data_IF_438068849334
#
_entry.id   IF_438068849334
#
_cell.length_a   1.000
_cell.length_b   1.000
_cell.length_c   1.000
_cell.angle_alpha   90.00
_cell.angle_beta   90.00
_cell.angle_gamma   90.00
#
_symmetry.space_group_name_H-M   'P 1'
#
loop_
_entity.id
_entity.type
_entity.pdbx_description
1 polymer ?
#
# COMPACT_ATOMS: atom_id res chain seq x y z
N UNK A 1 -52.57 -69.27 -39.15
CA UNK A 1 -51.60 -69.03 -39.78
C UNK A 1 -51.94 -67.66 -40.89
N UNK A 2 -51.70 -66.81 -40.44
CA UNK A 2 -51.84 -65.67 -42.00
C UNK A 2 -51.14 -64.47 -41.44
N UNK A 3 -49.92 -64.41 -41.19
CA UNK A 3 -49.68 -62.64 -41.20
C UNK A 3 -49.56 -61.61 -42.00
N UNK A 4 -50.03 -60.46 -41.38
CA UNK A 4 -50.65 -59.36 -42.09
C UNK A 4 -49.80 -58.29 -41.68
N UNK A 5 -48.75 -57.90 -42.54
CA UNK A 5 -48.02 -56.93 -42.37
C UNK A 5 -48.96 -55.28 -42.56
N UNK A 6 -48.50 -54.47 -41.53
CA UNK A 6 -49.16 -53.21 -41.18
C UNK A 6 -47.71 -52.42 -41.38
N UNK A 7 -47.63 -51.38 -42.53
CA UNK A 7 -46.72 -50.66 -42.56
C UNK A 7 -47.39 -48.95 -42.05
N UNK A 8 -46.67 -48.33 -41.15
CA UNK A 8 -46.72 -47.17 -40.87
C UNK A 8 -46.23 -46.23 -41.22
N UNK A 9 -46.99 -45.29 -42.16
CA UNK A 9 -45.86 -44.40 -42.60
C UNK A 9 -45.52 -43.51 -41.85
N UNK A 10 -44.24 -43.09 -41.89
CA UNK A 10 -43.52 -42.14 -41.36
C UNK A 10 -43.62 -40.59 -41.83
N UNK A 11 -44.74 -39.97 -40.96
CA UNK A 11 -44.93 -38.46 -41.21
C UNK A 11 -43.22 -37.67 -40.89
N UNK A 12 -42.90 -37.25 -41.92
CA UNK A 12 -41.63 -36.63 -41.63
C UNK A 12 -42.10 -35.10 -41.41
N UNK A 13 -42.32 -34.71 -40.34
CA UNK A 13 -41.98 -32.83 -39.82
C UNK A 13 -41.15 -32.16 -40.63
N UNK A 14 -41.14 -31.27 -41.38
CA UNK A 14 -40.22 -31.11 -41.78
C UNK A 14 -40.69 -29.14 -40.95
N UNK A 15 -39.63 -29.58 -39.71
CA UNK A 15 -39.37 -28.32 -38.97
C UNK A 15 -38.46 -27.35 -39.88
N UNK A 16 -38.51 -26.13 -40.38
CA UNK A 16 -38.30 -25.28 -40.67
C UNK A 16 -37.30 -24.43 -39.38
N UNK A 17 -36.12 -25.35 -39.15
CA UNK A 17 -35.18 -24.67 -37.78
C UNK A 17 -34.87 -23.17 -38.97
N UNK A 18 -35.44 -22.02 -38.46
CA UNK A 18 -34.94 -21.17 -39.35
C UNK A 18 -33.36 -20.13 -38.72
N UNK A 19 -32.53 -21.07 -39.04
CA UNK A 19 -30.97 -20.45 -38.48
C UNK A 19 -31.44 -18.98 -38.91
N UNK A 20 -31.83 -18.74 -37.69
CA UNK A 20 -31.10 -17.18 -36.99
C UNK A 20 -30.04 -16.92 -36.93
N UNK A 21 -29.38 -16.63 -38.15
CA UNK A 21 -27.64 -16.22 -38.72
C UNK A 21 -26.95 -15.43 -37.15
N UNK A 22 -26.47 -16.26 -36.32
CA UNK A 22 -25.75 -15.48 -35.49
C UNK A 22 -24.93 -14.69 -36.44
N UNK A 23 -24.93 -13.33 -36.35
CA UNK A 23 -24.08 -12.17 -36.93
C UNK A 23 -22.86 -12.84 -36.65
N UNK A 24 -22.27 -13.09 -37.94
CA UNK A 24 -20.73 -13.18 -37.57
C UNK A 24 -19.82 -12.31 -37.10
N UNK A 25 -19.98 -11.98 -35.79
CA UNK A 25 -18.87 -11.56 -35.27
C UNK A 25 -17.58 -11.53 -35.67
N UNK A 26 -17.37 -10.44 -36.69
CA UNK A 26 -16.21 -9.79 -37.01
C UNK A 26 -14.87 -9.67 -36.35
N UNK A 27 -13.78 -10.28 -36.24
CA UNK A 27 -12.40 -10.49 -35.84
C UNK A 27 -12.17 -8.74 -35.42
N UNK A 28 -12.30 -7.86 -36.39
CA UNK A 28 -12.25 -6.27 -36.29
C UNK A 28 -13.73 -5.72 -35.13
N UNK A 29 -14.26 -5.77 -34.83
CA UNK A 29 -15.30 -5.42 -33.96
C UNK A 29 -14.79 -5.70 -32.51
N UNK A 30 -14.29 -7.11 -32.47
CA UNK A 30 -13.63 -7.26 -31.29
C UNK A 30 -12.35 -6.70 -30.67
N UNK A 31 -11.54 -6.35 -32.17
CA UNK A 31 -10.12 -5.48 -31.61
C UNK A 31 -10.38 -4.31 -30.79
N UNK A 32 -11.40 -3.30 -31.64
CA UNK A 32 -11.96 -2.12 -31.10
C UNK A 32 -11.89 -2.39 -29.69
N UNK A 33 -12.90 -3.46 -29.40
CA UNK A 33 -13.19 -3.51 -27.94
C UNK A 33 -12.56 -4.32 -27.22
N UNK A 34 -11.21 -4.25 -27.03
CA UNK A 34 -10.55 -5.32 -26.32
C UNK A 34 -9.53 -4.04 -25.49
N UNK A 35 -9.54 -3.29 -25.45
CA UNK A 35 -9.48 -2.28 -24.46
C UNK A 35 -10.60 -2.54 -23.19
N UNK A 36 -11.85 -2.32 -24.04
CA UNK A 36 -13.09 -2.01 -23.07
C UNK A 36 -13.21 -3.81 -22.10
N UNK A 37 -12.81 -4.87 -22.93
CA UNK A 37 -13.08 -6.11 -22.57
C UNK A 37 -11.48 -6.34 -21.38
N UNK A 38 -10.18 -5.64 -21.45
CA UNK A 38 -9.20 -6.02 -20.87
C UNK A 38 -9.63 -5.50 -19.37
N UNK A 39 -10.63 -3.62 -19.54
CA UNK A 39 -10.79 -3.56 -18.13
C UNK A 39 -12.15 -3.47 -17.65
N UNK A 40 -12.71 -4.59 -18.04
CA UNK A 40 -13.74 -5.85 -17.88
C UNK A 40 -13.56 -7.12 -16.88
N UNK A 41 -12.16 -7.52 -17.55
CA UNK A 41 -11.78 -8.24 -16.72
C UNK A 41 -10.81 -8.17 -16.03
N UNK A 42 -10.14 -6.65 -15.64
CA UNK A 42 -9.77 -6.16 -14.66
C UNK A 42 -10.42 -5.86 -13.38
N UNK A 43 -11.94 -5.36 -13.50
CA UNK A 43 -13.35 -5.48 -12.92
C UNK A 43 -13.53 -6.37 -12.36
N UNK A 44 -13.65 -7.84 -13.17
CA UNK A 44 -14.03 -8.75 -12.75
C UNK A 44 -12.90 -9.43 -11.77
N UNK A 45 -11.75 -9.26 -11.53
CA UNK A 45 -10.84 -10.23 -10.84
C UNK A 45 -10.30 -8.86 -10.15
N UNK A 46 -10.17 -7.73 -10.12
CA UNK A 46 -9.93 -6.82 -8.91
C UNK A 46 -11.69 -7.21 -7.99
N UNK A 47 -12.85 -7.35 -8.54
CA UNK A 47 -13.90 -7.82 -7.65
C UNK A 47 -13.47 -8.98 -6.57
N UNK A 48 -13.01 -9.86 -7.22
CA UNK A 48 -12.78 -10.91 -6.80
C UNK A 48 -11.69 -11.11 -5.62
N UNK A 49 -10.51 -10.52 -6.15
CA UNK A 49 -9.65 -10.15 -5.17
C UNK A 49 -10.11 -9.33 -3.60
N UNK A 50 -11.04 -8.65 -3.83
CA UNK A 50 -11.59 -7.70 -2.87
C UNK A 50 -12.25 -8.72 -1.75
N UNK A 51 -13.07 -9.04 -2.59
CA UNK A 51 -13.79 -10.40 -1.86
C UNK A 51 -13.13 -11.64 -0.91
N UNK A 52 -12.20 -12.27 -1.43
CA UNK A 52 -10.91 -12.89 -1.22
C UNK A 52 -10.27 -11.79 0.11
N UNK A 53 -9.92 -11.06 -0.32
CA UNK A 53 -8.51 -9.82 1.18
C UNK A 53 -9.69 -10.39 2.18
N UNK A 54 -11.15 -9.47 2.52
CA UNK A 54 -11.65 -9.55 3.20
C UNK A 54 -11.81 -11.43 3.84
N UNK A 55 -12.04 -12.38 3.04
CA UNK A 55 -11.92 -13.93 3.67
C UNK A 55 -11.02 -14.16 4.32
N UNK A 56 -9.53 -13.69 4.10
CA UNK A 56 -8.28 -14.54 4.04
C UNK A 56 -7.35 -12.59 4.43
N UNK A 57 -7.61 -12.48 5.35
CA UNK A 57 -6.67 -11.37 5.84
C UNK A 57 -5.57 -11.24 6.46
N UNK A 58 -4.89 -10.33 6.23
CA UNK A 58 -3.12 -10.85 6.21
C UNK A 58 -2.78 -11.50 7.47
N UNK A 59 -1.97 -12.64 7.67
CA UNK A 59 -1.13 -13.19 8.60
C UNK A 59 0.48 -13.57 8.17
N UNK A 60 0.92 -13.97 9.17
CA UNK A 60 2.42 -14.56 9.44
C UNK A 60 2.68 -15.48 8.36
N UNK A 61 2.08 -16.48 8.87
CA UNK A 61 2.15 -17.77 8.13
C UNK A 61 1.05 -17.81 6.36
N UNK A 62 1.37 -17.23 5.93
CA UNK A 62 0.60 -16.78 4.52
C UNK A 62 -0.06 -18.10 3.69
N UNK A 63 -1.11 -18.32 3.66
CA UNK A 63 -1.76 -19.25 3.47
C UNK A 63 -1.98 -19.06 1.72
N UNK A 64 -1.79 -20.57 1.13
CA UNK A 64 -2.22 -20.37 -0.28
C UNK A 64 -3.17 -19.71 -1.27
N UNK A 65 -4.38 -19.76 -0.51
CA UNK A 65 -4.69 -18.44 -0.62
C UNK A 65 -4.86 -17.25 -0.77
N UNK A 66 -4.00 -17.03 0.27
CA UNK A 66 -3.46 -15.43 0.55
C UNK A 66 -2.51 -15.15 -0.26
N UNK A 67 -1.21 -16.14 -1.13
CA UNK A 67 -0.49 -16.15 -1.84
C UNK A 67 -1.16 -15.76 -3.13
N UNK A 68 -2.37 -16.60 -3.50
CA UNK A 68 -3.19 -16.78 -4.70
C UNK A 68 -3.68 -15.22 -4.90
N UNK A 69 -4.53 -15.15 -4.16
CA UNK A 69 -4.86 -13.53 -3.74
C UNK A 69 -3.77 -12.43 -4.12
N UNK A 70 -2.54 -12.53 -3.17
CA UNK A 70 -1.73 -11.16 -4.36
C UNK A 70 -0.94 -11.58 -5.18
N UNK A 71 -0.79 -12.90 -6.02
CA UNK A 71 -0.50 -13.37 -7.54
C UNK A 71 -1.35 -12.71 -8.18
N UNK A 72 -3.44 -12.78 -8.20
CA UNK A 72 -4.09 -12.20 -9.07
C UNK A 72 -4.47 -10.64 -9.17
N UNK A 73 -3.98 -9.95 -7.44
CA UNK A 73 -3.68 -8.70 -7.80
C UNK A 73 -2.39 -8.24 -8.62
N UNK A 74 -1.01 -8.75 -8.47
CA UNK A 74 0.29 -8.86 -9.32
C UNK A 74 -0.26 -9.12 -10.88
N UNK A 75 -1.15 -9.41 -11.08
CA UNK A 75 -1.33 -9.90 -12.49
C UNK A 75 -1.87 -8.59 -13.19
N UNK A 76 -2.67 -8.11 -12.26
CA UNK A 76 -3.56 -6.89 -12.62
C UNK A 76 -2.47 -5.44 -12.56
N UNK A 77 -1.93 -5.94 -11.24
CA UNK A 77 -0.98 -4.24 -11.19
C UNK A 77 0.26 -4.58 -12.32
N UNK A 78 0.89 -5.98 -12.61
CA UNK A 78 1.72 -5.50 -13.57
C UNK A 78 1.54 -5.73 -15.29
N UNK A 79 0.40 -4.60 -15.65
CA UNK A 79 0.64 -4.22 -16.71
C UNK A 79 1.19 -2.85 -17.15
N UNK A 80 1.81 -2.24 -18.14
CA UNK A 80 2.06 -1.12 -18.62
C UNK A 80 1.21 -0.27 -18.27
N UNK A 81 -0.05 -0.23 -18.55
CA UNK A 81 -0.60 1.10 -18.66
C UNK A 81 -2.06 0.55 -17.66
N UNK A 82 -1.38 -0.31 -16.68
CA UNK A 82 -2.34 -0.14 -15.07
C UNK A 82 -2.99 0.96 -14.52
N UNK A 83 -2.18 2.07 -14.39
CA UNK A 83 -2.58 3.32 -13.79
C UNK A 83 -3.52 4.16 -14.82
N UNK A 84 -3.93 3.59 -16.02
CA UNK A 84 -4.94 4.47 -17.19
C UNK A 84 -5.94 3.26 -17.03
N UNK A 85 -5.90 2.06 -16.47
CA UNK A 85 -7.39 1.09 -16.47
C UNK A 85 -7.81 2.00 -15.70
N UNK A 86 -9.58 2.36 -15.78
CA UNK A 86 -11.01 2.71 -14.70
C UNK A 86 -10.97 1.91 -13.58
N UNK A 87 -10.90 0.53 -14.28
CA UNK A 87 -11.44 -0.70 -13.19
C UNK A 87 -9.77 -0.57 -11.76
N UNK A 88 -8.06 -0.14 -12.08
CA UNK A 88 -7.23 -0.09 -11.62
C UNK A 88 -7.27 1.36 -10.54
N UNK A 89 -7.34 2.48 -11.44
CA UNK A 89 -7.99 3.66 -10.52
C UNK A 89 -9.37 3.50 -9.25
N UNK A 90 -9.90 2.83 -9.87
CA UNK A 90 -11.20 2.96 -9.20
C UNK A 90 -11.16 1.91 -7.90
N UNK A 91 -10.16 0.75 -8.02
CA UNK A 91 -9.47 0.23 -6.71
C UNK A 91 -8.61 1.13 -5.97
N UNK A 92 -7.77 1.85 -6.46
CA UNK A 92 -7.01 2.64 -5.69
C UNK A 92 -7.86 3.43 -4.98
N UNK A 93 -9.21 4.04 -5.18
CA UNK A 93 -9.55 5.12 -4.18
C UNK A 93 -10.74 4.56 -3.57
N UNK A 94 -10.83 3.35 -3.98
CA UNK A 94 -12.02 2.68 -3.28
C UNK A 94 -11.49 1.46 -1.82
N UNK A 95 -10.38 1.09 -1.77
CA UNK A 95 -9.44 0.34 -1.14
C UNK A 95 -9.35 1.64 0.02
N UNK A 96 -9.05 2.98 -0.55
CA UNK A 96 -8.04 4.22 0.09
C UNK A 96 -9.72 4.55 0.66
N UNK A 97 -10.99 4.84 0.56
CA UNK A 97 -12.02 4.69 1.20
C UNK A 97 -12.67 4.17 2.45
N UNK A 98 -12.27 2.66 1.89
CA UNK A 98 -12.43 1.55 3.43
C UNK A 98 -11.18 1.94 4.39
N UNK A 99 -10.61 2.55 4.45
CA UNK A 99 -9.07 2.90 5.37
C UNK A 99 -10.09 3.79 6.11
N UNK A 100 -10.20 5.43 5.13
CA UNK A 100 -10.82 6.40 6.13
C UNK A 100 -12.13 5.71 6.48
N UNK A 101 -12.84 5.16 6.36
CA UNK A 101 -14.36 4.49 7.10
C UNK A 101 -13.62 3.89 7.90
N UNK A 102 -12.67 3.05 8.19
CA UNK A 102 -11.80 2.23 9.25
C UNK A 102 -11.77 3.04 10.28
N UNK A 103 -11.11 4.16 9.80
CA UNK A 103 -10.13 5.44 10.83
C UNK A 103 -11.24 6.23 11.54
N UNK A 104 -12.64 5.92 11.19
CA UNK A 104 -14.06 6.23 11.72
C UNK A 104 -14.46 5.67 13.09
N UNK A 105 -14.09 4.46 12.72
CA UNK A 105 -14.55 3.28 13.69
C UNK A 105 -13.90 3.36 15.29
N UNK A 106 -14.73 2.71 15.51
CA UNK A 106 -14.01 2.65 17.67
C UNK A 106 -13.09 2.61 17.48
N UNK A 107 -12.12 3.22 19.07
CA UNK A 107 -10.72 3.73 18.78
C UNK A 107 -10.07 2.01 19.04
N UNK A 108 -8.55 1.77 19.07
CA UNK A 108 -7.76 0.77 19.41
C UNK A 108 -7.29 0.56 20.80
N UNK A 109 -7.80 0.10 21.51
CA UNK A 109 -8.03 -0.38 23.24
C UNK A 109 -6.36 -0.84 23.72
N UNK A 110 -5.70 -2.29 22.71
CA UNK A 110 -4.64 -2.57 23.15
C UNK A 110 -3.61 -2.71 21.65
N UNK A 111 -2.63 -2.60 21.83
CA UNK A 111 -1.18 -2.72 20.53
C UNK A 111 -1.54 -1.75 19.71
N UNK A 112 -1.29 -1.74 18.38
CA UNK A 112 -1.70 -0.68 17.31
C UNK A 112 -2.48 -1.60 16.20
N UNK A 113 -2.72 -0.71 15.88
CA UNK A 113 -3.86 -1.52 14.04
C UNK A 113 -2.97 -0.42 13.44
N UNK A 114 -2.40 -0.95 12.08
CA UNK A 114 -1.52 -0.98 11.07
C UNK A 114 -3.06 -0.66 9.43
N UNK A 115 -2.95 -0.05 8.77
CA UNK A 115 -2.87 0.20 7.33
C UNK A 115 -2.04 0.59 6.42
N UNK A 116 -2.07 -0.74 5.31
CA UNK A 116 -0.83 0.04 4.50
C UNK A 116 -1.82 0.33 2.95
N UNK A 117 -1.20 1.71 2.77
CA UNK A 117 -1.49 2.57 1.54
C UNK A 117 -0.64 2.44 0.27
N UNK A 118 -1.22 2.79 -1.04
CA UNK A 118 -0.73 2.74 -2.12
C UNK A 118 0.78 2.95 -1.67
N UNK A 119 1.94 3.00 -2.34
CA UNK A 119 3.70 2.53 -2.19
C UNK A 119 3.87 2.49 -0.99
N UNK A 120 4.85 3.55 -0.25
CA UNK A 120 4.76 3.53 0.77
C UNK A 120 4.43 4.08 2.00
N UNK A 121 3.33 4.34 1.96
CA UNK A 121 2.18 4.99 2.53
C UNK A 121 1.29 3.66 4.10
N UNK A 122 1.63 4.42 5.19
CA UNK A 122 1.06 3.69 5.81
C UNK A 122 0.26 4.57 6.62
N UNK A 123 -0.61 4.16 7.59
CA UNK A 123 -1.00 4.63 8.63
C UNK A 123 -1.10 3.84 9.75
N UNK A 124 -0.96 3.94 11.26
CA UNK A 124 -0.90 3.06 12.71
C UNK A 124 -1.44 3.61 13.34
N UNK A 125 -2.39 3.41 14.16
CA UNK A 125 -3.03 3.62 14.75
C UNK A 125 -2.87 3.06 16.43
N UNK A 126 -2.69 3.56 17.71
CA UNK A 126 -2.82 2.84 19.02
C UNK A 126 -3.97 3.17 19.52
N UNK A 127 -3.82 3.07 21.06
CA UNK A 127 -4.67 4.01 21.92
C UNK A 127 -4.79 5.29 21.86
N UNK A 128 -3.20 5.83 22.17
CA UNK A 128 -2.95 7.01 22.32
C UNK A 128 -2.81 8.25 20.91
N UNK A 129 -2.16 7.56 19.93
CA UNK A 129 -1.72 7.82 18.78
C UNK A 129 -2.36 7.51 17.19
N UNK A 130 -2.64 8.34 16.27
CA UNK A 130 -2.40 7.72 14.73
C UNK A 130 -1.63 8.20 14.00
N UNK A 131 -0.21 7.70 13.28
CA UNK A 131 0.60 8.54 12.73
C UNK A 131 0.72 7.88 11.43
N UNK A 132 0.74 8.96 10.55
CA UNK A 132 0.85 8.90 8.92
C UNK A 132 1.99 8.30 8.68
N UNK A 133 2.86 7.75 7.35
CA UNK A 133 3.90 7.98 6.92
C UNK A 133 3.75 7.60 5.21
N UNK A 134 4.73 8.70 4.74
CA UNK A 134 4.83 9.11 2.89
C UNK A 134 2.84 8.77 2.45
N UNK A 135 2.32 9.46 3.10
CA UNK A 135 1.14 9.08 2.41
C UNK A 135 0.89 10.22 1.15
N UNK A 136 0.35 9.40 -0.07
CA UNK A 136 0.24 10.01 -1.30
C UNK A 136 -1.54 9.96 -1.76
N UNK A 137 -1.31 11.34 -2.56
CA UNK A 137 -2.23 11.36 -3.57
C UNK A 137 -2.67 10.59 -4.97
N UNK A 138 -1.36 9.72 -5.29
CA UNK A 138 -1.54 9.55 -6.79
C UNK A 138 -1.23 10.92 -7.39
N UNK A 139 -1.30 11.90 -8.06
CA UNK A 139 -1.35 12.84 -8.28
C UNK A 139 0.25 12.78 -9.16
N UNK A 140 1.57 12.21 -8.22
CA UNK A 140 2.31 12.22 -9.08
C UNK A 140 2.88 11.30 -10.25
N UNK A 141 2.09 10.58 -10.54
CA UNK A 141 1.83 9.82 -11.52
C UNK A 141 1.20 10.59 -12.47
N UNK A 142 0.93 11.91 -12.39
CA UNK A 142 0.61 12.80 -13.97
C UNK A 142 -1.27 11.82 -13.97
N UNK A 143 -1.76 11.26 -14.07
CA UNK A 143 -2.86 10.54 -14.24
C UNK A 143 -4.43 10.98 -13.51
N UNK A 144 -4.93 11.79 -14.05
CA UNK A 144 -6.40 12.25 -12.80
C UNK A 144 -7.21 11.33 -12.67
N UNK A 145 -7.32 10.36 -13.27
CA UNK A 145 -8.25 9.34 -12.94
C UNK A 145 -7.55 8.01 -11.91
N UNK A 146 -6.57 8.28 -11.75
CA UNK A 146 -5.32 7.47 -10.43
C UNK A 146 -5.47 8.74 -9.52
N UNK A 147 -6.01 9.87 -9.01
CA UNK A 147 -6.02 10.49 -7.83
C UNK A 147 -6.80 10.54 -6.50
N UNK A 148 -6.58 10.82 -5.85
CA UNK A 148 -7.32 10.63 -4.67
C UNK A 148 -8.38 11.64 -4.71
N UNK A 149 -9.26 12.37 -4.12
CA UNK A 149 -10.60 13.49 -4.09
C UNK A 149 -10.09 14.10 -2.73
N UNK A 150 -10.34 15.34 -3.07
CA UNK A 150 -9.55 16.01 -1.70
C UNK A 150 -10.78 15.90 -0.34
N UNK A 151 -11.36 15.46 -0.49
CA UNK A 151 -12.35 15.35 0.26
C UNK A 151 -11.84 13.93 1.66
N UNK A 152 -11.46 13.08 0.65
CA UNK A 152 -10.79 11.70 0.77
C UNK A 152 -9.66 11.57 1.63
N UNK A 153 -9.03 12.93 1.06
CA UNK A 153 -7.35 13.26 1.85
C UNK A 153 -7.81 13.88 2.95
N UNK A 154 -9.13 15.05 3.34
CA UNK A 154 -9.22 15.70 4.16
C UNK A 154 -9.74 14.45 5.27
N UNK A 155 -10.57 13.73 4.99
CA UNK A 155 -11.17 12.45 6.10
C UNK A 155 -9.82 11.75 6.56
N UNK A 156 -8.64 11.75 6.00
CA UNK A 156 -7.47 10.66 6.18
C UNK A 156 -6.42 11.17 7.27
N UNK A 157 -6.81 13.00 7.11
CA UNK A 157 -5.91 13.82 7.70
C UNK A 157 -6.59 14.29 8.99
N UNK A 158 -8.12 14.12 9.28
CA UNK A 158 -8.85 14.10 9.93
C UNK A 158 -7.97 13.54 11.38
N UNK A 159 -8.40 12.06 10.78
CA UNK A 159 -8.39 10.83 11.25
C UNK A 159 -6.80 10.87 12.10
N UNK A 160 -5.41 11.13 11.78
CA UNK A 160 -4.39 11.11 12.23
C UNK A 160 -3.58 12.40 12.96
N UNK A 161 -2.57 12.55 13.74
CA UNK A 161 -2.38 13.33 14.67
C UNK A 161 -1.07 13.95 14.50
N UNK A 162 0.03 12.90 13.38
CA UNK A 162 1.34 13.03 12.69
C UNK A 162 1.37 12.92 11.78
N UNK A 163 2.26 13.19 10.46
CA UNK A 163 2.59 12.95 9.47
C UNK A 163 4.08 13.11 9.17
N UNK A 164 4.54 11.74 8.68
CA UNK A 164 6.29 11.75 8.25
C UNK A 164 6.11 11.74 7.03
N UNK A 165 7.44 12.67 6.84
CA UNK A 165 7.70 12.56 4.97
C UNK A 165 9.15 11.26 5.23
N UNK A 166 9.49 11.04 4.67
CA UNK A 166 10.80 10.22 4.73
C UNK A 166 11.76 11.19 3.65
N UNK A 167 11.32 11.19 2.52
CA UNK A 167 12.52 12.08 1.62
C UNK A 167 11.58 13.03 0.44
N UNK A 168 12.97 13.40 -0.74
CA UNK A 168 12.01 14.59 -1.62
C UNK A 168 11.13 14.16 -2.40
N UNK A 169 11.02 12.89 -2.85
CA UNK A 169 10.76 12.33 -4.43
C UNK A 169 8.95 12.60 -4.08
N UNK A 170 7.89 12.69 -5.04
CA UNK A 170 6.87 12.91 -5.03
C UNK A 170 5.70 12.01 -4.27
N UNK A 171 6.55 10.63 -4.79
CA UNK A 171 6.13 9.12 -4.32
C UNK A 171 5.64 8.99 -3.12
N UNK A 172 6.26 9.93 -2.17
CA UNK A 172 6.50 9.70 -0.62
C UNK A 172 6.02 11.18 -0.08
N UNK A 173 6.81 12.07 -0.85
CA UNK A 173 7.17 13.93 0.10
C UNK A 173 5.48 14.16 -1.32
N UNK A 174 3.81 14.36 -1.23
CA UNK A 174 3.00 15.18 -1.72
C UNK A 174 2.89 16.21 -1.41
N UNK A 175 3.06 16.95 -1.59
CA UNK A 175 2.46 18.30 -1.12
C UNK A 175 0.49 18.67 -0.92
N UNK A 176 0.08 18.46 -1.70
CA UNK A 176 -1.18 18.26 -1.63
C UNK A 176 -1.72 17.72 -0.09
N UNK A 177 -1.00 16.29 0.50
CA UNK A 177 -1.14 15.80 1.37
C UNK A 177 -1.00 16.19 2.84
N UNK A 178 0.36 17.41 2.49
CA UNK A 178 0.98 17.77 3.96
C UNK A 178 0.16 19.26 3.97
N UNK A 179 -0.03 19.88 2.89
CA UNK A 179 -1.24 21.18 2.95
C UNK A 179 -2.33 20.71 3.58
N UNK A 180 -2.75 19.75 3.64
CA UNK A 180 -3.83 19.22 4.37
C UNK A 180 -3.75 18.86 5.36
N UNK A 181 -2.87 17.93 6.08
CA UNK A 181 -2.37 18.20 7.32
C UNK A 181 -1.70 19.40 8.40
N UNK A 182 -1.40 20.02 7.14
CA UNK A 182 -0.95 21.46 7.94
C UNK A 182 -2.15 22.53 8.46
N UNK A 183 -3.54 22.13 7.18
CA UNK A 183 -4.35 23.16 7.30
C UNK A 183 -5.64 22.40 8.36
N UNK A 184 -5.17 21.03 8.89
CA UNK A 184 -6.17 20.84 10.01
C UNK A 184 -5.20 20.70 11.31
N UNK A 185 -4.27 21.40 11.20
CA UNK A 185 -3.38 21.58 12.85
C UNK A 185 -2.68 20.17 12.65
N UNK A 186 -2.47 19.28 12.00
CA UNK A 186 -1.44 18.81 12.44
C UNK A 186 -0.06 18.59 12.17
N UNK A 187 1.08 18.58 12.93
CA UNK A 187 2.21 18.87 12.22
C UNK A 187 2.68 17.93 11.35
N UNK A 188 3.36 18.35 10.36
CA UNK A 188 4.45 17.27 9.39
C UNK A 188 5.33 17.17 9.56
N UNK A 189 6.50 16.02 9.98
CA UNK A 189 7.79 15.64 9.69
C UNK A 189 8.44 15.50 8.55
N UNK A 190 9.29 16.28 8.07
CA UNK A 190 9.52 16.50 7.31
C UNK A 190 10.79 16.46 6.80
N UNK A 191 12.08 16.04 5.53
CA UNK A 191 13.31 16.34 5.47
C UNK A 191 13.67 17.72 5.47
N UNK A 192 14.93 18.46 5.82
CA UNK A 192 15.01 19.25 6.39
C UNK A 192 15.22 20.00 4.92
N UNK A 193 14.49 21.31 4.78
CA UNK A 193 14.58 21.62 3.59
C UNK A 193 13.60 21.61 2.46
N UNK A 194 13.08 20.50 2.62
CA UNK A 194 11.56 19.69 1.71
C UNK A 194 10.57 20.99 2.63
N UNK A 195 9.78 22.01 1.30
CA UNK A 195 8.99 22.66 1.08
C UNK A 195 9.12 23.94 1.56
N UNK A 196 10.58 24.29 2.45
CA UNK A 196 10.86 25.65 3.17
C UNK A 196 10.40 27.34 2.63
N UNK A 197 9.90 27.05 1.30
CA UNK A 197 9.53 28.35 0.83
C UNK A 197 7.52 28.45 0.23
N UNK A 198 7.00 26.97 0.24
CA UNK A 198 5.73 27.01 0.59
C UNK A 198 5.15 27.68 1.72
N UNK A 199 3.54 28.38 1.64
CA UNK A 199 2.76 28.99 2.06
C UNK A 199 2.37 27.96 3.61
N UNK A 200 2.57 26.33 3.41
CA UNK A 200 2.42 25.35 4.38
C UNK A 200 3.41 25.51 5.37
N UNK A 201 4.68 26.10 5.17
CA UNK A 201 5.91 25.63 5.59
C UNK A 201 6.29 26.19 7.53
N UNK A 202 4.94 26.29 7.64
CA UNK A 202 4.96 26.94 9.16
C UNK A 202 4.32 25.93 10.11
N UNK A 203 3.72 24.98 9.28
CA UNK A 203 3.04 23.90 9.98
C UNK A 203 3.88 22.32 9.61
N UNK A 204 5.74 22.75 9.08
CA UNK A 204 6.67 21.60 8.99
C UNK A 204 7.64 21.43 10.30
N UNK A 205 7.89 20.31 10.38
CA UNK A 205 9.37 19.81 11.55
C UNK A 205 10.44 19.25 10.87
N UNK A 206 11.09 19.79 11.07
CA UNK A 206 12.39 19.47 10.20
C UNK A 206 13.07 18.43 11.50
N UNK A 207 13.71 17.46 11.33
CA UNK A 207 13.84 16.63 11.88
C UNK A 207 15.41 16.61 12.37
N UNK A 208 16.40 16.40 12.79
CA UNK A 208 17.88 16.49 13.50
C UNK A 208 17.83 15.04 12.69
N UNK A 209 19.09 14.73 11.75
CA UNK A 209 19.33 13.51 11.16
C UNK A 209 20.49 13.11 12.24
N UNK A 210 19.92 12.39 13.33
CA UNK A 210 21.23 12.01 14.06
C UNK A 210 20.55 10.94 14.90
N UNK A 211 21.52 9.33 14.88
CA UNK A 211 21.16 8.09 15.54
C UNK A 211 20.74 8.27 16.75
N UNK A 212 21.80 9.15 17.69
CA UNK A 212 21.42 9.25 18.95
C UNK A 212 20.95 10.07 19.81
N UNK A 213 19.88 11.13 19.24
CA UNK A 213 19.30 12.22 19.44
C UNK A 213 17.60 11.97 19.80
N UNK A 214 17.29 12.12 20.62
CA UNK A 214 15.67 11.27 20.78
C UNK A 214 14.77 13.03 20.84
N UNK A 215 14.01 12.89 19.73
CA UNK A 215 13.67 14.73 19.49
C UNK A 215 12.04 13.97 19.84
N UNK A 216 11.70 15.03 20.18
CA UNK A 216 9.80 15.02 20.54
C UNK A 216 9.23 15.62 19.43
N UNK A 217 7.79 15.29 19.06
CA UNK A 217 6.90 16.50 18.19
C UNK A 217 5.32 16.43 19.09
N UNK A 218 5.66 17.74 19.54
CA UNK A 218 4.19 17.96 19.83
C UNK A 218 2.71 18.09 19.19
N UNK A 219 1.98 16.77 19.19
CA UNK A 219 0.69 16.50 18.90
C UNK A 219 -0.35 17.33 19.88
N UNK A 220 -1.31 17.33 18.75
CA UNK A 220 -2.78 17.96 19.74
C UNK A 220 -2.79 19.12 20.36
N UNK A 221 -2.19 20.31 19.63
CA UNK A 221 -1.76 21.53 19.93
C UNK A 221 -0.73 21.06 21.49
N UNK A 222 -0.30 20.32 21.53
CA UNK A 222 0.59 20.53 22.49
C UNK A 222 0.21 19.94 23.99
N UNK A 223 -0.91 19.23 23.97
CA UNK A 223 -1.48 18.08 24.76
C UNK A 223 -0.88 16.71 24.72
N UNK A 224 -0.15 16.35 24.24
CA UNK A 224 0.78 15.17 24.29
C UNK A 224 2.09 15.20 22.75
N UNK A 225 3.06 14.36 22.88
CA UNK A 225 4.27 14.41 22.11
C UNK A 225 4.50 12.86 21.57
N UNK A 226 5.15 12.71 20.75
CA UNK A 226 5.70 11.80 20.16
C UNK A 226 7.24 11.28 20.09
N UNK A 227 8.19 10.50 20.14
CA UNK A 227 9.30 10.66 20.25
C UNK A 227 10.11 10.40 19.28
N UNK A 228 10.61 10.87 18.80
CA UNK A 228 11.68 10.32 17.18
C UNK A 228 12.83 10.24 17.48
N UNK A 229 13.22 9.33 16.62
CA UNK A 229 14.71 9.09 16.27
C UNK A 229 15.17 8.73 15.16
N UNK A 230 15.93 9.99 14.22
CA UNK A 230 16.01 10.21 12.49
C UNK A 230 17.07 9.41 12.14
N UNK A 231 17.47 8.51 11.61
CA UNK A 231 18.76 8.12 11.58
C UNK A 231 19.24 8.78 9.91
N UNK A 232 20.27 8.84 9.84
CA UNK A 232 20.77 9.42 8.25
C UNK A 232 20.80 8.76 7.38
N UNK A 233 19.74 8.13 6.88
CA UNK A 233 19.97 7.17 5.85
C UNK A 233 19.54 7.87 4.41
N UNK A 234 20.12 7.05 3.16
CA UNK A 234 20.25 7.82 1.73
C UNK A 234 19.42 6.55 0.64
N UNK A 235 18.64 6.95 -0.28
CA UNK A 235 18.43 6.58 -1.56
C UNK A 235 19.66 6.29 -2.72
N UNK A 236 20.10 5.27 -2.53
CA UNK A 236 21.17 5.28 -3.18
C UNK A 236 22.32 6.32 -2.74
N UNK A 237 23.16 6.60 -3.42
CA UNK A 237 24.64 7.66 -3.09
C UNK A 237 24.30 8.86 -2.65
N UNK A 238 23.08 9.34 -2.69
CA UNK A 238 23.17 10.77 -3.18
C UNK A 238 21.84 11.62 -2.50
N UNK A 239 20.56 10.76 -2.22
CA UNK A 239 19.65 11.66 -1.94
C UNK A 239 19.78 10.99 0.00
N UNK A 240 19.25 12.41 0.17
CA UNK A 240 19.06 11.83 1.73
C UNK A 240 17.56 11.71 2.03
N UNK A 241 16.97 10.53 2.58
CA UNK A 241 16.29 9.52 3.14
C UNK A 241 16.03 9.33 4.66
N UNK A 242 14.96 10.00 5.52
CA UNK A 242 15.13 9.87 6.39
C UNK A 242 14.22 8.29 6.99
N UNK A 243 15.23 7.61 7.86
CA UNK A 243 15.18 6.75 8.57
C UNK A 243 14.50 6.57 9.51
N UNK A 244 12.95 6.38 9.67
CA UNK A 244 12.36 7.02 11.03
C UNK A 244 12.60 6.24 12.66
N UNK A 245 12.68 6.56 13.25
CA UNK A 245 12.33 5.48 14.82
C UNK A 245 11.46 5.87 15.39
N UNK A 246 9.72 5.64 15.84
CA UNK A 246 8.81 6.47 16.59
C UNK A 246 8.62 6.00 17.99
N UNK A 247 8.77 6.43 18.80
CA UNK A 247 8.13 6.19 20.05
C UNK A 247 6.60 6.38 20.25
N UNK A 248 5.53 6.08 19.95
CA UNK A 248 4.23 6.19 20.67
C UNK A 248 4.21 6.99 21.99
N UNK A 249 3.17 7.36 22.52
CA UNK A 249 2.70 7.80 24.57
C UNK A 249 2.61 6.33 24.89
N UNK A 250 2.00 5.34 24.44
CA UNK A 250 1.75 3.66 24.89
C UNK A 250 2.92 2.98 24.82
N UNK A 251 3.91 3.26 24.67
CA UNK A 251 5.50 2.99 24.17
C UNK A 251 6.25 1.71 23.14
N UNK A 252 5.01 1.94 22.80
CA UNK A 252 5.49 0.81 21.59
C UNK A 252 6.07 1.78 19.94
N UNK A 253 7.13 0.93 19.48
CA UNK A 253 7.88 1.42 18.30
C UNK A 253 7.81 0.82 16.94
N UNK A 254 7.51 2.17 16.17
CA UNK A 254 7.91 2.08 14.41
C UNK A 254 9.09 2.26 13.69
N UNK A 255 9.31 1.60 13.16
CA UNK A 255 10.41 2.18 12.43
C UNK A 255 9.97 2.14 11.31
N UNK A 256 10.39 3.32 10.08
CA UNK A 256 9.56 3.41 8.53
C UNK A 256 11.13 3.61 7.43
N UNK A 257 11.36 3.12 6.93
CA UNK A 257 12.71 3.47 6.44
C UNK A 257 12.62 4.20 5.30
N UNK A 258 11.72 4.87 4.69
CA UNK A 258 11.29 5.19 3.05
C UNK A 258 12.03 4.42 2.37
N UNK A 259 12.83 5.00 1.51
CA UNK A 259 13.74 4.43 0.19
C UNK A 259 15.00 4.48 0.55
N UNK A 260 15.46 3.42 1.72
CA UNK A 260 16.70 3.34 2.30
C UNK A 260 17.19 2.01 1.07
N UNK A 261 18.50 2.75 0.59
CA UNK A 261 18.89 1.81 -0.10
C UNK A 261 20.54 1.35 -0.50
N UNK A 262 21.39 2.68 0.29
CA UNK A 262 22.31 2.57 0.31
C UNK A 262 23.15 1.93 0.96
N UNK A 263 24.29 0.87 0.57
CA UNK A 263 24.60 -0.03 1.28
C UNK A 263 25.50 0.51 2.14
N UNK A 264 26.39 1.90 2.62
CA UNK A 264 26.80 2.10 3.61
C UNK A 264 26.59 2.53 5.00
N UNK A 265 25.10 2.95 4.50
CA UNK A 265 24.00 2.99 6.05
C UNK A 265 24.20 1.67 6.34
N UNK A 266 24.34 0.37 6.21
CA UNK A 266 24.26 -1.14 6.82
C UNK A 266 25.03 -0.67 8.15
N UNK A 267 26.24 0.30 8.21
CA UNK A 267 27.20 0.03 9.42
C UNK A 267 26.57 0.42 10.55
N UNK A 268 25.63 1.45 10.67
CA UNK A 268 24.83 2.07 11.81
C UNK A 268 23.05 0.84 12.20
N UNK A 269 23.10 0.73 10.99
CA UNK A 269 21.77 -0.47 10.88
C UNK A 269 22.26 -1.21 11.44
N UNK A 270 22.98 -2.16 11.52
CA UNK A 270 23.30 -3.31 12.24
C UNK A 270 23.23 -3.07 13.84
N UNK A 271 23.51 -2.13 13.85
CA UNK A 271 23.78 -1.68 15.43
C UNK A 271 21.79 -0.81 15.98
N UNK A 272 20.80 -0.59 15.17
CA UNK A 272 19.78 -0.57 15.47
C UNK A 272 19.08 -1.04 16.86
N UNK A 273 19.06 -2.17 16.73
CA UNK A 273 18.58 -3.20 17.74
C UNK A 273 19.25 -3.19 19.04
N UNK A 274 20.26 -2.79 18.96
CA UNK A 274 21.21 -2.53 20.45
C UNK A 274 20.94 -1.58 21.18
N UNK A 275 19.99 -0.65 20.63
CA UNK A 275 19.65 1.33 21.14
C UNK A 275 18.45 1.47 21.25
N UNK A 276 17.80 0.88 20.68
CA UNK A 276 16.79 1.02 20.13
C UNK A 276 15.26 -0.97 19.97
N UNK A 277 14.68 -0.95 20.67
CA UNK A 277 13.46 -1.93 20.48
C UNK A 277 12.53 -1.56 19.25
N UNK A 278 12.48 -2.19 18.37
CA UNK A 278 11.67 -2.36 17.36
C UNK A 278 10.51 -2.83 17.69
N UNK A 279 9.00 -2.60 17.61
CA UNK A 279 7.99 -3.53 18.01
C UNK A 279 7.82 -3.57 15.81
N UNK A 280 7.26 -2.77 15.19
CA UNK A 280 7.11 -2.89 14.00
C UNK A 280 8.23 -2.36 12.99
N UNK A 281 8.63 -2.62 11.72
CA UNK A 281 9.56 -2.60 10.89
C UNK A 281 8.34 -2.37 9.48
N UNK A 282 8.62 -1.07 9.13
CA UNK A 282 7.67 -0.85 7.70
C UNK A 282 9.00 -0.90 6.51
N UNK A 283 9.32 -1.68 6.04
CA UNK A 283 10.40 -1.28 5.25
C UNK A 283 10.19 -1.09 3.43
N UNK A 284 10.80 -0.43 2.72
CA UNK A 284 10.60 -0.63 1.37
C UNK A 284 11.11 -1.95 1.14
N UNK A 285 10.48 -2.43 0.09
CA UNK A 285 10.87 -3.96 -0.56
C UNK A 285 12.42 -3.53 -1.14
N UNK A 286 12.95 -2.43 -1.85
CA UNK A 286 13.66 -2.18 -2.37
C UNK A 286 15.51 -1.88 -1.80
N UNK A 287 15.31 -1.99 -0.25
CA UNK A 287 16.04 -2.31 0.11
C UNK A 287 17.65 -3.64 -0.12
N UNK A 288 18.47 -3.62 -0.62
CA UNK A 288 19.64 -3.69 -1.28
C UNK A 288 19.61 -5.22 -0.59
N UNK A 289 19.74 -5.02 0.64
CA UNK A 289 19.74 -6.39 1.81
C UNK A 289 18.66 -6.28 2.85
N UNK A 290 17.27 -6.71 2.07
CA UNK A 290 16.45 -7.02 3.33
C UNK A 290 16.64 -8.06 4.04
N UNK A 291 16.40 -8.73 4.10
CA UNK A 291 17.19 -9.45 5.53
C UNK A 291 18.20 -8.93 6.30
N UNK A 292 19.68 -8.23 6.05
CA UNK A 292 20.26 -8.05 7.12
C UNK A 292 19.23 -6.53 7.39
N UNK A 293 19.25 -5.93 6.55
CA UNK A 293 18.42 -4.65 7.15
C UNK A 293 16.77 -5.07 8.54
N UNK A 294 16.37 -6.08 8.22
CA UNK A 294 15.37 -6.95 9.14
C UNK A 294 15.85 -7.00 10.41
N UNK A 295 17.48 -7.88 10.26
CA UNK A 295 18.16 -8.66 11.22
C UNK A 295 18.48 -7.51 12.04
N UNK A 296 19.75 -6.32 11.58
CA UNK A 296 20.31 -4.82 12.08
C UNK A 296 19.16 -4.49 13.06
N UNK A 297 17.63 -4.21 12.76
CA UNK A 297 16.60 -3.66 13.41
C UNK A 297 15.99 -4.46 14.23
N UNK A 298 15.92 -5.56 14.17
CA UNK A 298 15.20 -6.89 14.64
C UNK A 298 13.71 -6.70 15.34
N UNK A 299 12.79 -6.49 14.59
CA UNK A 299 11.54 -5.93 14.98
C UNK A 299 10.71 -7.38 15.18
N UNK A 300 9.72 -6.99 16.04
CA UNK A 300 8.83 -8.05 16.40
C UNK A 300 7.88 -8.32 14.81
N UNK A 301 7.34 -7.45 14.08
CA UNK A 301 6.72 -7.23 12.68
C UNK A 301 7.30 -6.80 11.64
N UNK A 302 7.37 -7.49 10.69
CA UNK A 302 8.03 -6.96 9.31
C UNK A 302 6.73 -6.54 9.08
N UNK A 303 6.18 -5.61 7.83
CA UNK A 303 5.01 -5.22 6.80
C UNK A 303 5.95 -4.23 6.31
N UNK A 304 6.35 -4.90 4.95
CA UNK A 304 7.13 -4.05 3.22
C UNK A 304 5.84 -3.63 3.14
N UNK A 305 6.45 -2.27 2.38
CA UNK A 305 5.81 -1.44 1.59
C UNK A 305 6.70 -1.30 0.17
N UNK A 306 6.45 0.08 -0.15
CA UNK A 306 7.09 0.38 -2.21
C UNK A 306 7.06 -0.48 -2.78
N UNK A 307 6.03 -1.77 -3.30
CA UNK A 307 5.73 -2.66 -3.58
C UNK A 307 4.63 -2.35 -4.36
N UNK A 308 4.60 -2.80 -5.78
CA UNK A 308 3.11 -2.57 -6.70
C UNK A 308 3.05 -1.06 -6.92
N UNK A 309 4.36 -0.26 -6.79
CA UNK A 309 4.11 0.74 -7.07
C UNK A 309 3.99 1.06 -8.48
N UNK A 310 2.45 1.29 -9.24
CA UNK A 310 2.37 1.80 -10.55
C UNK A 310 2.76 3.05 -11.44
N UNK A 311 3.80 4.03 -10.37
CA UNK A 311 4.55 5.25 -10.69
C UNK A 311 5.86 4.73 -11.67
N UNK A 312 5.94 3.30 -11.47
CA UNK A 312 7.78 2.60 -11.94
C UNK A 312 7.33 2.18 -13.09
N UNK A 313 8.29 1.87 -13.77
CA UNK A 313 8.24 0.68 -15.05
C UNK A 313 8.13 -0.48 -14.32
N UNK A 314 7.45 -1.30 -15.10
CA UNK A 314 7.43 -3.08 -14.56
C UNK A 314 8.92 -3.68 -13.93
N UNK A 315 10.04 -3.47 -14.44
CA UNK A 315 11.21 -3.88 -13.77
C UNK A 315 11.37 -3.40 -12.35
N UNK A 316 10.83 -2.51 -12.21
CA UNK A 316 10.64 -1.62 -11.41
C UNK A 316 9.32 -1.88 -9.74
N UNK A 317 8.33 -2.28 -10.68
CA UNK A 317 7.16 -2.71 -10.25
C UNK A 317 7.53 -3.72 -9.41
N UNK A 318 7.98 -3.83 -8.19
CA UNK A 318 7.78 -5.18 -7.04
C UNK A 318 6.64 -6.35 -6.88
N UNK A 319 6.30 -7.09 -7.78
CA UNK A 319 5.33 -7.70 -7.18
C UNK A 319 4.98 -8.50 -5.71
N UNK A 320 4.59 -8.82 -5.34
CA UNK A 320 4.22 -9.29 -4.06
C UNK A 320 5.12 -10.94 -3.86
N UNK A 321 5.09 -11.83 -4.59
CA UNK A 321 5.80 -13.08 -5.16
C UNK A 321 7.09 -12.60 -4.63
N UNK A 322 7.78 -11.66 -5.54
CA UNK A 322 9.37 -11.32 -5.67
C UNK A 322 9.31 -10.68 -3.69
N UNK A 323 8.71 -9.83 -3.59
CA UNK A 323 9.27 -9.10 -2.19
C UNK A 323 9.15 -10.63 -1.09
N UNK A 324 8.77 -11.99 -1.64
CA UNK A 324 8.57 -12.71 -0.25
C UNK A 324 10.03 -13.38 -0.52
N UNK A 325 10.21 -13.99 -1.82
CA UNK A 325 11.71 -14.63 -2.21
C UNK A 325 12.91 -13.50 -1.64
N UNK A 326 12.30 -12.24 -1.90
CA UNK A 326 13.72 -11.33 -1.09
C UNK A 326 13.61 -11.24 -0.03
N UNK A 327 12.61 -11.51 0.96
CA UNK A 327 12.77 -11.62 2.67
C UNK A 327 13.62 -13.12 3.12
N UNK A 328 13.48 -13.98 1.83
CA UNK A 328 14.13 -15.48 2.38
C UNK A 328 13.65 -15.90 3.54
N UNK A 329 15.16 -16.28 4.64
CA UNK A 329 14.77 -16.99 6.05
C UNK A 329 13.86 -15.60 6.77
N UNK A 330 13.79 -14.30 6.66
CA UNK A 330 12.49 -13.66 7.60
C UNK A 330 11.52 -13.69 6.84
N UNK A 331 11.01 -14.29 5.56
CA UNK A 331 9.51 -14.46 5.83
C UNK A 331 8.68 -14.55 7.01
N UNK A 332 8.84 -15.37 7.71
CA UNK A 332 8.47 -15.80 8.62
C UNK A 332 8.15 -14.66 9.73
N UNK A 333 8.66 -13.78 9.57
CA UNK A 333 8.76 -12.24 10.60
C UNK A 333 7.67 -11.26 9.50
N UNK A 334 7.48 -11.66 8.61
CA UNK A 334 6.64 -10.58 7.67
C UNK A 334 5.30 -11.13 7.47
N UNK A 335 4.57 -10.10 7.02
CA UNK A 335 3.19 -9.83 6.63
C UNK A 335 3.11 -9.36 5.67
N UNK A 336 2.40 -9.54 4.50
CA UNK A 336 2.38 -9.09 3.04
C UNK A 336 0.82 -8.37 2.84
N UNK A 337 0.84 -7.74 2.54
CA UNK A 337 -0.40 -6.83 2.64
C UNK A 337 -0.50 -5.98 1.33
N UNK A 338 -1.74 -6.22 0.87
CA UNK A 338 -2.40 -5.44 -0.25
C UNK A 338 -2.59 -4.30 -0.18
N UNK A 339 -3.09 -3.20 -0.50
CA UNK A 339 -3.17 -1.34 -0.65
C UNK A 339 -4.68 -1.90 0.01
N UNK A 340 -4.75 -0.98 1.35
CA UNK A 340 -6.01 -0.64 2.09
C UNK A 340 -6.38 -1.83 3.29
N UNK A 341 -5.41 -2.68 3.24
CA UNK A 341 -5.44 -3.83 4.19
C UNK A 341 -5.25 -2.97 5.47
N UNK A 342 -5.39 -3.74 6.48
CA UNK A 342 -5.27 -3.77 7.71
C UNK A 342 -4.60 -5.01 8.61
N UNK A 343 -3.94 -5.22 9.29
CA UNK A 343 -3.30 -5.71 10.20
C UNK A 343 -3.29 -5.21 12.09
N UNK A 344 -3.71 -5.86 12.24
CA UNK A 344 -3.93 -5.61 14.27
C UNK A 344 -2.64 -6.31 14.76
N UNK A 345 -1.68 -5.74 15.42
CA UNK A 345 -0.50 -6.00 16.51
C UNK A 345 -1.30 -6.34 17.58
N UNK A 346 -1.33 -7.21 18.29
CA UNK A 346 -0.73 -6.83 19.27
C UNK A 346 1.03 -7.29 20.20
N UNK A 347 0.34 -6.16 20.93
CA UNK A 347 2.14 -6.01 21.80
C UNK A 347 1.76 -7.14 23.25
N UNK A 348 2.91 -7.94 23.18
CA UNK A 348 3.42 -9.06 23.81
C UNK A 348 3.64 -8.80 25.47
#
# INVERSE_FOLDING_TARGET
MKLHHLLIPLFLCWGSFGESAVPAETRAAWRDAIPVLVNQQHQHTLAAVETLLERFPPEHAMSLERQAILLLLDNVLFEPEAADKPAVQAFFIERTKKVAAALQQAPVTRGARIWKLYNHGFIVRTPSVTLAFDLVSGRHLGNDGFVLPEDLLEDLACQCDLLFISHFHLDHADPRVAKVFVRNGKPVAAPEGLWKTRPFAAGLVYLQREAATVQTIPIRGGADSVKVVNYPGHQGERVPNNVLVVTTPDGLTFAHTGDQSNTADFEWIDTVSKAQRIDVLLPNCWTPDLPRLIAGFNPGLVIPGHDNEISHTLDQRKPSWLIRERLDDMAGRAVLMAWGECYDYAAE
#
